data_IF_499906055737
#
_entry.id   IF_499906055737
#
_cell.length_a   1.000
_cell.length_b   1.000
_cell.length_c   1.000
_cell.angle_alpha   90.00
_cell.angle_beta   90.00
_cell.angle_gamma   90.00
#
_symmetry.space_group_name_H-M   'P 1'
#
loop_
_entity.id
_entity.type
_entity.pdbx_description
1 polymer ?
#
# COMPACT_ATOMS: atom_id res chain seq x y z
N UNK A 1 16.34 -16.95 -26.65
CA UNK A 1 14.64 -16.98 -25.96
C UNK A 1 14.40 -17.38 -24.59
N UNK A 2 15.21 -16.78 -23.59
CA UNK A 2 14.66 -17.05 -21.99
C UNK A 2 14.40 -16.44 -21.13
N UNK A 3 14.88 -14.69 -21.28
CA UNK A 3 15.17 -13.69 -19.90
C UNK A 3 13.61 -13.32 -19.99
N UNK A 4 12.31 -13.08 -21.26
CA UNK A 4 11.12 -12.21 -21.11
C UNK A 4 10.35 -12.63 -20.03
N UNK A 5 10.52 -14.21 -20.32
CA UNK A 5 9.07 -14.63 -18.76
C UNK A 5 9.47 -14.61 -17.66
N UNK A 6 10.70 -14.52 -17.07
CA UNK A 6 11.57 -14.60 -15.38
C UNK A 6 11.27 -12.98 -15.06
N UNK A 7 11.76 -11.89 -15.99
CA UNK A 7 11.60 -10.76 -15.89
C UNK A 7 9.81 -10.46 -15.42
N UNK A 8 9.08 -10.93 -16.28
CA UNK A 8 7.57 -10.94 -16.07
C UNK A 8 7.31 -11.55 -14.29
N UNK A 9 7.71 -12.81 -14.18
CA UNK A 9 7.10 -13.52 -12.82
C UNK A 9 7.95 -12.76 -11.57
N UNK A 10 9.33 -11.84 -11.92
CA UNK A 10 9.99 -10.97 -11.04
C UNK A 10 9.03 -9.59 -10.80
N UNK A 11 8.18 -8.79 -11.54
CA UNK A 11 7.55 -8.43 -11.54
C UNK A 11 5.90 -8.39 -11.00
N UNK A 12 5.75 -9.31 -11.19
CA UNK A 12 4.29 -10.06 -10.59
C UNK A 12 4.78 -10.47 -9.25
N UNK A 13 6.02 -10.99 -9.09
CA UNK A 13 6.36 -11.50 -6.98
C UNK A 13 6.42 -9.91 -6.56
N UNK A 14 7.00 -9.02 -7.55
CA UNK A 14 7.05 -7.93 -6.89
C UNK A 14 6.20 -7.12 -6.53
N UNK A 15 5.19 -6.91 -7.14
CA UNK A 15 3.92 -6.30 -6.89
C UNK A 15 3.25 -6.90 -5.96
N UNK A 16 3.24 -8.38 -5.59
CA UNK A 16 2.62 -9.17 -4.94
C UNK A 16 3.03 -8.62 -3.02
N UNK A 17 4.40 -9.07 -3.31
CA UNK A 17 5.41 -8.55 -2.12
C UNK A 17 4.98 -6.98 -1.73
N UNK A 18 5.06 -6.01 -2.70
CA UNK A 18 4.64 -4.42 -1.84
C UNK A 18 3.14 -4.89 -1.31
N UNK A 19 2.27 -5.34 -2.31
CA UNK A 19 0.82 -5.26 -1.90
C UNK A 19 0.73 -5.51 -0.35
N UNK A 20 2.04 -7.03 0.09
CA UNK A 20 1.42 -7.25 1.43
C UNK A 20 1.95 -6.91 2.20
N UNK A 21 3.16 -6.12 1.67
CA UNK A 21 3.91 -5.60 2.96
C UNK A 21 3.01 -4.12 3.21
N UNK A 22 2.43 -3.57 2.74
CA UNK A 22 1.39 -2.30 2.93
C UNK A 22 0.00 -2.76 3.55
N UNK A 23 -0.37 -3.88 3.31
CA UNK A 23 -1.88 -5.03 4.10
C UNK A 23 -0.99 -4.71 5.50
N UNK A 24 0.18 -5.47 5.65
CA UNK A 24 0.61 -5.66 7.14
C UNK A 24 0.87 -4.64 7.91
N UNK A 25 1.46 -3.77 7.23
CA UNK A 25 2.07 -2.64 7.81
C UNK A 25 0.51 -1.73 8.36
N UNK A 26 -0.78 -1.70 7.47
CA UNK A 26 -1.70 -1.45 7.52
C UNK A 26 -2.43 -2.30 8.84
N UNK A 27 -2.48 -3.28 8.94
CA UNK A 27 -2.64 -4.11 10.04
C UNK A 27 -2.37 -3.69 11.48
N UNK A 28 -1.03 -3.77 11.34
CA UNK A 28 0.00 -3.35 12.47
C UNK A 28 -0.38 -1.95 13.35
N UNK A 29 -0.59 -1.07 12.10
CA UNK A 29 -0.89 0.34 12.01
C UNK A 29 -2.38 0.21 13.01
N UNK A 30 -3.75 -0.47 12.55
CA UNK A 30 -4.76 -0.16 13.42
C UNK A 30 -4.72 -1.37 14.70
N UNK A 31 -3.89 -1.90 14.62
CA UNK A 31 -3.88 -2.49 16.23
C UNK A 31 -3.33 -2.09 16.97
N UNK A 32 -2.36 -0.99 16.85
CA UNK A 32 -1.65 -0.04 17.69
C UNK A 32 -2.63 1.17 17.82
N UNK A 33 -3.44 1.62 16.64
CA UNK A 33 -4.75 2.34 17.41
C UNK A 33 -5.57 1.71 18.28
N UNK A 34 -6.07 0.65 18.17
CA UNK A 34 -7.20 0.34 18.82
C UNK A 34 -6.89 -0.33 19.94
N UNK A 35 -5.39 -0.55 20.38
CA UNK A 35 -4.82 -1.02 21.80
C UNK A 35 -4.31 0.29 22.75
N UNK A 36 -4.36 1.54 21.49
CA UNK A 36 -4.54 3.16 21.98
C UNK A 36 -5.63 3.24 22.59
N UNK A 37 -6.10 2.62 23.85
CA UNK A 37 -7.40 2.74 24.17
C UNK A 37 -7.86 3.93 25.28
N UNK A 38 -6.59 4.90 25.46
CA UNK A 38 -6.36 6.12 26.29
C UNK A 38 -7.26 7.12 25.30
N UNK A 39 -7.06 7.32 24.23
CA UNK A 39 -7.82 8.20 23.40
C UNK A 39 -9.29 8.11 22.95
N UNK A 40 -10.20 9.92 23.25
CA UNK A 40 -11.34 9.69 22.37
C UNK A 40 -12.36 8.73 21.29
N UNK A 41 -12.50 8.65 21.00
CA UNK A 41 -13.40 7.79 19.94
C UNK A 41 -13.18 7.94 18.83
N UNK A 42 -13.27 9.54 18.72
CA UNK A 42 -13.84 10.17 17.47
C UNK A 42 -12.48 10.58 16.70
N UNK A 43 -11.16 10.17 17.22
CA UNK A 43 -9.63 10.75 16.72
C UNK A 43 -9.29 9.53 16.60
N UNK A 44 -9.80 8.49 16.89
CA UNK A 44 -9.28 7.04 16.31
C UNK A 44 -9.95 7.06 15.00
N UNK A 45 -10.69 7.09 15.00
CA UNK A 45 -11.64 6.64 13.74
C UNK A 45 -10.56 7.59 12.60
N UNK A 46 -10.48 8.83 13.28
CA UNK A 46 -10.11 9.45 12.16
C UNK A 46 -8.51 9.23 11.34
N UNK A 47 -7.60 8.28 12.46
CA UNK A 47 -6.72 7.37 11.88
C UNK A 47 -6.73 6.52 11.97
N UNK A 48 -7.49 5.53 11.70
CA UNK A 48 -8.15 4.29 11.10
C UNK A 48 -8.60 4.89 9.13
N UNK A 49 -8.90 5.61 9.37
CA UNK A 49 -9.43 6.26 8.19
C UNK A 49 -7.91 6.78 7.06
N UNK A 50 -7.25 8.06 7.53
CA UNK A 50 -5.95 7.83 7.33
C UNK A 50 -5.29 6.71 6.95
N UNK A 51 -4.89 5.63 7.59
CA UNK A 51 -3.80 4.44 7.74
C UNK A 51 -4.58 3.79 6.28
N UNK A 52 -5.85 4.13 6.16
CA UNK A 52 -7.05 3.52 4.97
C UNK A 52 -6.60 3.99 3.43
N UNK A 53 -6.70 5.18 3.79
CA UNK A 53 -6.60 5.88 2.87
C UNK A 53 -5.62 6.57 2.01
N UNK A 54 -4.61 6.53 3.04
CA UNK A 54 -2.89 6.83 2.30
C UNK A 54 -2.46 5.80 1.20
N UNK A 55 -2.44 4.22 1.59
CA UNK A 55 -1.93 2.85 0.50
C UNK A 55 -3.42 3.57 -1.13
N UNK A 56 -4.45 4.02 -0.30
CA UNK A 56 -5.38 4.26 -1.82
C UNK A 56 -5.15 5.29 -2.30
N UNK A 57 -5.05 6.18 -2.05
CA UNK A 57 -4.12 7.53 -2.89
C UNK A 57 -2.63 7.47 -3.48
N UNK A 58 -2.29 6.90 -2.73
CA UNK A 58 -0.27 6.45 -3.07
C UNK A 58 -0.85 5.40 -4.09
N UNK A 59 -1.51 4.44 -4.29
CA UNK A 59 -1.58 3.53 -5.45
C UNK A 59 -1.98 4.61 -6.46
N UNK A 60 -3.57 5.09 -6.19
CA UNK A 60 -3.84 5.71 -7.37
C UNK A 60 -3.09 6.93 -8.63
N UNK A 61 -2.10 7.76 -7.47
CA UNK A 61 -1.86 8.41 -7.72
C UNK A 61 -0.43 7.74 -8.87
N UNK A 62 0.10 6.62 -8.40
CA UNK A 62 1.39 6.14 -8.52
C UNK A 62 0.95 5.64 -10.22
N UNK A 63 -0.32 4.99 -10.29
CA UNK A 63 -1.14 4.53 -11.76
C UNK A 63 -1.50 5.94 -12.36
N UNK A 64 -1.82 7.29 -11.58
CA UNK A 64 -2.10 8.78 -12.21
C UNK A 64 -1.49 9.17 -13.51
N UNK A 65 0.38 9.16 -12.17
CA UNK A 65 1.72 9.82 -12.69
C UNK A 65 2.15 8.83 -13.80
N UNK A 66 2.36 7.49 -13.33
CA UNK A 66 3.24 6.43 -13.85
C UNK A 66 2.65 6.08 -15.45
N UNK A 67 1.62 6.82 -15.86
CA UNK A 67 0.89 6.67 -17.06
C UNK A 67 2.10 7.67 -18.24
N UNK A 68 2.11 8.22 -17.63
CA UNK A 68 3.43 9.64 -18.40
C UNK A 68 4.68 9.18 -18.68
N UNK A 69 5.40 8.28 -18.22
CA UNK A 69 6.89 7.47 -18.56
C UNK A 69 7.12 7.20 -19.80
N UNK A 70 7.48 8.14 -21.09
CA UNK A 70 7.79 7.23 -22.38
C UNK A 70 9.20 6.27 -22.15
N UNK A 71 8.59 5.23 -22.45
CA UNK A 71 9.79 3.94 -22.56
C UNK A 71 10.61 4.28 -23.73
N UNK A 72 10.97 4.81 -23.89
CA UNK A 72 12.36 5.28 -24.99
C UNK A 72 13.25 4.71 -25.21
#
# INVERSE_FOLDING_TARGET
MGNVSDDEWVGIGLALLAGMIVLVLSLVALIQIGRAAHLCPSVRTNWVLAVLLAPLFGATAWFAVGDRLPLD
#
